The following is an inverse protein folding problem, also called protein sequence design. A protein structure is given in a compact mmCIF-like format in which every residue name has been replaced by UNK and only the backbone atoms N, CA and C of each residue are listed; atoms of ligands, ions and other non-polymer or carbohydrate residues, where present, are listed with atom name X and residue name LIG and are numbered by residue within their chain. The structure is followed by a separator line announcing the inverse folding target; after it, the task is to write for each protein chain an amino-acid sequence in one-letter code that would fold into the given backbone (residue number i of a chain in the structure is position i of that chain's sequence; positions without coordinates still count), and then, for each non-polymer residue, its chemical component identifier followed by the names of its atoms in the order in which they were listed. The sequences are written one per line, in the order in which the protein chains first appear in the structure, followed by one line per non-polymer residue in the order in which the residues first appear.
data_IF_849523416056
#
_entry.id   IF_849523416056
#
_cell.length_a   1.000
_cell.length_b   1.000
_cell.length_c   1.000
_cell.angle_alpha   90.00
_cell.angle_beta   90.00
_cell.angle_gamma   90.00
#
_symmetry.space_group_name_H-M   'P 1'
#
loop_
_entity.id
_entity.type
_entity.pdbx_description
1 polymer ?
#
# COMPACT_ATOMS: atom_id res chain seq x y z
N UNK A 1 15.44 -2.25 10.69
CA UNK A 1 13.74 -1.70 11.16
C UNK A 1 12.60 -2.05 10.70
N UNK A 2 12.60 -2.66 9.61
CA UNK A 2 11.68 -3.87 9.16
C UNK A 2 11.03 -5.02 9.79
N UNK A 3 12.57 -5.10 10.43
CA UNK A 3 12.40 -6.83 11.33
C UNK A 3 11.05 -7.20 11.84
N UNK A 4 10.19 -6.07 12.78
CA UNK A 4 9.44 -6.29 13.92
C UNK A 4 8.01 -6.23 13.71
N UNK A 5 7.48 -5.84 12.70
CA UNK A 5 6.65 -5.22 11.66
C UNK A 5 5.34 -6.56 11.76
N UNK A 6 5.52 -7.53 11.77
CA UNK A 6 4.36 -8.57 11.69
C UNK A 6 4.88 -9.97 12.39
N UNK A 7 5.77 -9.97 13.50
CA UNK A 7 6.24 -11.50 13.97
C UNK A 7 4.95 -11.61 14.88
N UNK A 8 4.33 -12.66 14.45
CA UNK A 8 3.55 -13.25 15.36
C UNK A 8 4.05 -13.55 16.66
N UNK A 9 3.19 -12.81 17.44
CA UNK A 9 3.34 -13.45 19.02
C UNK A 9 4.01 -14.88 19.14
N UNK A 10 4.36 -15.96 18.28
CA UNK A 10 4.60 -17.00 18.73
C UNK A 10 6.40 -16.56 18.59
N UNK A 11 6.95 -15.56 18.23
CA UNK A 11 8.36 -15.51 18.30
C UNK A 11 8.59 -13.70 19.31
N UNK A 12 7.88 -13.19 19.26
CA UNK A 12 7.96 -12.35 20.25
C UNK A 12 7.86 -12.79 22.00
N UNK A 13 8.57 -13.36 22.42
CA UNK A 13 8.18 -13.47 23.77
C UNK A 13 8.27 -12.78 24.43
N UNK A 14 7.89 -12.73 25.83
CA UNK A 14 7.56 -11.61 26.66
C UNK A 14 9.17 -11.04 27.50
N UNK A 15 10.29 -11.96 27.36
CA UNK A 15 11.35 -10.92 27.71
C UNK A 15 11.66 -9.89 26.66
N UNK A 16 11.57 -10.17 25.14
CA UNK A 16 11.68 -9.98 24.20
C UNK A 16 10.14 -8.46 23.96
N UNK A 17 9.09 -8.63 24.17
CA UNK A 17 8.17 -7.41 24.37
C UNK A 17 8.62 -6.41 25.73
N UNK A 18 8.76 -7.23 26.75
CA UNK A 18 9.82 -6.16 27.75
C UNK A 18 10.68 -5.61 27.46
N UNK A 19 11.67 -5.94 27.03
CA UNK A 19 12.71 -5.23 26.22
C UNK A 19 12.56 -4.19 25.58
N UNK A 20 11.80 -4.43 24.67
CA UNK A 20 11.65 -3.40 23.23
C UNK A 20 10.28 -2.19 24.07
N UNK A 21 9.33 -2.68 25.19
CA UNK A 21 8.59 -1.72 25.51
C UNK A 21 9.86 -0.56 26.84
N UNK A 22 11.00 -1.25 26.97
CA UNK A 22 11.70 -0.37 28.24
C UNK A 22 12.40 0.44 26.88
N UNK A 23 12.71 0.30 25.71
CA UNK A 23 13.83 0.57 24.89
C UNK A 23 12.71 1.66 24.13
N UNK A 24 11.75 1.17 23.96
CA UNK A 24 10.62 2.46 23.09
C UNK A 24 9.49 3.62 23.97
N UNK A 25 9.73 2.96 25.33
CA UNK A 25 8.75 3.87 25.92
C UNK A 25 9.60 4.44 27.65
N UNK A 26 10.80 3.57 27.99
CA UNK A 26 11.26 3.91 29.14
C UNK A 26 10.48 3.21 30.29
N UNK A 27 9.58 2.28 30.10
CA UNK A 27 8.61 1.43 30.98
C UNK A 27 8.77 0.16 30.40
N UNK A 28 9.31 -1.23 31.10
CA UNK A 28 9.28 -2.67 31.10
C UNK A 28 7.78 -2.58 31.17
N UNK A 29 6.71 -2.39 31.76
CA UNK A 29 5.28 -2.79 32.19
C UNK A 29 4.25 -1.63 31.06
N UNK A 30 4.55 -1.10 30.23
CA UNK A 30 4.01 0.14 29.54
C UNK A 30 2.97 -0.97 28.41
N UNK A 31 1.75 -0.54 28.84
CA UNK A 31 0.21 -1.04 27.94
C UNK A 31 0.71 -0.68 26.04
N UNK A 32 1.39 -0.13 26.02
CA UNK A 32 1.70 0.07 24.94
C UNK A 32 2.36 -0.96 23.74
N UNK A 33 2.10 -0.96 22.40
CA UNK A 33 3.01 -2.00 21.33
C UNK A 33 4.03 -2.16 21.41
N UNK A 34 4.88 -3.12 20.79
CA UNK A 34 6.06 -2.47 20.42
C UNK A 34 6.12 -3.13 19.08
N UNK A 35 5.26 -3.39 18.23
CA UNK A 35 5.30 -3.92 16.93
C UNK A 35 4.94 -2.68 16.17
N UNK A 36 5.73 -1.96 14.99
CA UNK A 36 5.40 -1.00 14.49
C UNK A 36 3.88 -0.92 13.79
N UNK A 37 3.47 -1.88 13.11
CA UNK A 37 2.32 -2.01 12.31
C UNK A 37 1.53 -1.80 13.59
N UNK A 38 1.72 -2.59 14.54
CA UNK A 38 0.14 -2.23 15.96
C UNK A 38 0.20 -0.87 16.38
N UNK A 39 1.29 -0.24 16.42
CA UNK A 39 1.96 1.13 16.58
C UNK A 39 0.79 2.02 15.72
N UNK A 40 0.86 1.87 14.67
CA UNK A 40 0.35 2.17 13.14
C UNK A 40 -1.40 2.20 13.01
N UNK A 41 -1.38 0.57 13.63
CA UNK A 41 -3.14 0.13 14.12
C UNK A 41 -3.58 1.28 15.20
N UNK A 42 -2.99 1.54 16.50
CA UNK A 42 -3.53 2.56 17.50
C UNK A 42 -3.30 3.76 17.23
N UNK A 43 -2.03 4.10 16.39
CA UNK A 43 -2.25 5.83 15.96
C UNK A 43 -3.77 5.80 14.82
N UNK A 44 -3.43 5.68 14.03
CA UNK A 44 -4.93 5.38 13.05
C UNK A 44 -6.26 5.28 13.80
N UNK A 45 -6.65 4.87 14.61
CA UNK A 45 -7.25 4.14 15.58
C UNK A 45 -7.62 4.94 16.05
N UNK A 46 -7.09 5.76 17.14
CA UNK A 46 -7.07 6.74 17.57
C UNK A 46 -7.36 7.94 17.01
N UNK A 47 -6.62 8.17 16.11
CA UNK A 47 -7.22 9.94 15.02
C UNK A 47 -8.87 9.62 14.90
N UNK A 48 -8.54 8.57 13.84
CA UNK A 48 -10.50 8.42 13.45
C UNK A 48 -11.48 8.38 14.54
N UNK A 49 -10.72 8.04 15.69
CA UNK A 49 -11.75 8.13 17.00
C UNK A 49 -12.41 9.70 16.75
N UNK A 50 -10.70 10.64 17.20
CA UNK A 50 -10.94 11.78 17.51
C UNK A 50 -11.46 13.23 16.20
N UNK A 51 -11.21 12.63 14.84
CA UNK A 51 -11.34 12.90 13.12
C UNK A 51 -11.74 12.41 12.86
N UNK A 52 -13.18 11.81 12.59
CA UNK A 52 -13.29 11.22 11.68
C UNK A 52 -14.08 11.23 10.26
N UNK A 53 -13.76 12.69 10.44
CA UNK A 53 -14.62 13.47 8.87
C UNK A 53 -13.26 13.94 8.29
N UNK A 54 -11.91 13.45 8.80
CA UNK A 54 -10.53 13.66 8.31
C UNK A 54 -9.81 12.34 7.16
N UNK A 55 -8.99 12.13 6.66
CA UNK A 55 -8.21 11.31 6.13
C UNK A 55 -7.11 11.30 6.34
N UNK A 56 -6.35 10.43 6.28
CA UNK A 56 -4.88 10.03 6.89
C UNK A 56 -4.24 9.54 5.60
N UNK A 57 -3.07 10.03 4.83
CA UNK A 57 -2.02 9.54 4.21
C UNK A 57 -0.84 9.49 5.06
N UNK A 58 -0.16 8.23 4.32
CA UNK A 58 0.73 7.72 4.71
C UNK A 58 1.69 8.06 4.00
N UNK A 59 3.15 8.13 4.84
CA UNK A 59 4.77 7.91 4.02
C UNK A 59 5.29 6.79 4.51
N UNK A 60 5.50 5.47 4.32
CA UNK A 60 6.13 4.31 4.54
C UNK A 60 7.57 3.80 4.20
N UNK A 61 8.33 3.08 4.32
CA UNK A 61 8.75 2.16 4.03
C UNK A 61 8.49 1.10 3.55
N UNK A 62 7.80 0.31 4.65
CA UNK A 62 7.30 -1.00 4.34
C UNK A 62 6.21 -1.49 4.00
N UNK A 63 5.43 -1.68 2.79
CA UNK A 63 4.35 -1.87 2.38
C UNK A 63 3.14 -2.48 3.18
N UNK A 64 3.26 -3.47 4.15
CA UNK A 64 2.51 -3.47 5.38
C UNK A 64 1.66 -2.27 5.84
N UNK A 65 2.11 -1.00 5.60
CA UNK A 65 1.46 0.19 6.68
C UNK A 65 0.25 0.35 5.93
N UNK A 66 0.10 -0.15 4.56
CA UNK A 66 -1.25 0.14 3.77
C UNK A 66 -2.24 -0.77 4.29
N UNK A 67 -2.01 -1.42 5.39
CA UNK A 67 -3.12 -2.30 5.89
C UNK A 67 -3.43 -1.75 7.09
N UNK A 68 -2.79 -1.14 8.33
CA UNK A 68 -3.60 -0.33 9.36
C UNK A 68 -4.17 0.69 8.36
N UNK A 69 -3.83 1.95 7.70
CA UNK A 69 -3.88 3.05 7.16
C UNK A 69 -5.53 2.50 6.19
N UNK A 70 -5.72 1.58 5.65
CA UNK A 70 -6.82 1.46 4.99
C UNK A 70 -8.27 1.28 6.25
N UNK A 71 -7.49 0.14 6.73
CA UNK A 71 -8.38 -0.93 8.26
C UNK A 71 -8.78 0.35 9.22
N UNK A 72 -8.16 1.54 9.36
CA UNK A 72 -8.43 2.27 10.41
C UNK A 72 -9.66 3.29 9.65
N UNK A 73 -9.23 3.47 8.32
CA UNK A 73 -10.43 4.55 7.43
C UNK A 73 -11.41 3.90 7.26
N UNK A 74 -11.48 2.39 6.51
CA UNK A 74 -12.82 1.91 6.86
C UNK A 74 -13.61 1.22 7.85
N UNK A 75 -12.99 1.28 9.45
CA UNK A 75 -13.66 1.48 10.14
C UNK A 75 -14.38 2.87 10.46
N UNK A 76 -13.92 3.83 10.15
CA UNK A 76 -14.49 5.28 10.50
C UNK A 76 -15.56 5.70 9.27
N UNK A 77 -15.68 4.64 8.23
CA UNK A 77 -16.49 5.07 7.49
C UNK A 77 -17.84 4.13 6.94
N UNK A 78 -17.71 2.76 7.76
CA UNK A 78 -18.42 1.82 7.81
C UNK A 78 -19.62 2.00 7.76
N UNK A 79 -20.62 3.04 8.06
CA UNK A 79 -21.48 3.35 8.09
C UNK A 79 -22.16 3.85 6.22
N UNK A 80 -21.00 3.73 5.59
CA UNK A 80 -21.49 4.20 4.46
C UNK A 80 -22.01 3.07 3.45
N UNK A 81 -22.10 1.42 4.17
CA UNK A 81 -22.72 0.68 3.33
C UNK A 81 -21.81 0.00 1.89
N UNK A 82 -20.89 0.95 1.46
CA UNK A 82 -19.80 0.50 0.64
C UNK A 82 -18.67 0.00 0.82
N UNK A 83 -18.16 -0.78 -0.09
CA UNK A 83 -16.49 -1.38 0.15
C UNK A 83 -16.02 -0.40 -0.57
N UNK A 84 -14.42 -0.23 -0.32
CA UNK A 84 -13.58 -0.10 -0.56
C UNK A 84 -13.14 -0.45 -1.76
N UNK A 85 -12.85 0.26 -2.92
CA UNK A 85 -11.84 -0.08 -4.29
C UNK A 85 -10.18 0.38 -3.57
N UNK A 86 -9.51 -0.49 -4.36
CA UNK A 86 -7.63 -0.40 -4.03
C UNK A 86 -6.94 -0.39 -5.62
N UNK A 87 -7.16 0.80 -5.32
CA UNK A 87 -5.83 1.52 -6.89
C UNK A 87 -4.89 0.90 -6.32
N UNK A 88 -3.92 -0.22 -6.70
CA UNK A 88 -2.63 -0.86 -5.96
C UNK A 88 -1.28 -0.35 -7.22
N UNK A 89 -0.79 0.58 -7.00
CA UNK A 89 0.10 0.87 -7.42
C UNK A 89 1.41 -0.16 -7.43
N UNK A 90 1.96 -0.91 -8.04
CA UNK A 90 3.03 -2.13 -7.36
C UNK A 90 3.75 -2.48 -8.24
N UNK A 91 5.35 -3.54 -8.18
CA UNK A 91 5.67 -4.48 -9.19
C UNK A 91 5.43 -5.97 -8.56
N UNK A 92 5.24 -5.97 -7.45
CA UNK A 92 4.21 -7.03 -6.89
C UNK A 92 2.96 -6.79 -6.53
N UNK A 93 2.40 -7.85 -6.29
CA UNK A 93 1.02 -8.25 -6.26
C UNK A 93 0.30 -8.10 -4.46
N UNK A 94 1.86 -8.48 -3.47
CA UNK A 94 1.41 -8.84 -1.92
C UNK A 94 0.03 -9.43 -1.79
N UNK A 95 0.28 -10.56 -2.63
CA UNK A 95 -0.64 -11.45 -2.27
C UNK A 95 -0.20 -12.57 -1.90
N UNK A 96 0.89 -13.03 -1.47
CA UNK A 96 1.88 -14.40 -1.84
C UNK A 96 1.48 -14.80 -0.22
N UNK A 97 0.47 -15.80 -0.40
CA UNK A 97 -0.28 -16.09 0.81
C UNK A 97 0.71 -17.48 0.96
N UNK A 98 1.42 -18.11 0.02
CA UNK A 98 2.18 -19.50 0.00
C UNK A 98 3.50 -19.26 0.20
N UNK A 99 3.98 -18.26 0.27
CA UNK A 99 5.51 -17.70 0.99
C UNK A 99 5.70 -17.55 2.58
N UNK A 100 6.30 -18.46 3.26
CA UNK A 100 6.54 -18.11 4.41
C UNK A 100 7.78 -16.70 4.80
N UNK A 101 6.86 -15.89 4.49
CA UNK A 101 7.50 -14.24 4.89
C UNK A 101 8.65 -14.69 6.54
N UNK A 102 9.51 -13.42 6.40
CA UNK A 102 10.52 -13.14 7.79
C UNK A 102 9.45 -13.73 8.60
N UNK A 103 9.94 -14.41 9.54
CA UNK A 103 9.50 -15.38 10.72
C UNK A 103 7.95 -15.34 10.73
N UNK A 104 7.96 -16.22 9.53
CA UNK A 104 6.22 -16.43 9.68
C UNK A 104 4.90 -15.64 9.85
N UNK A 105 5.60 -14.50 9.12
CA UNK A 105 4.71 -13.50 9.58
C UNK A 105 3.78 -13.23 8.24
N UNK A 106 2.34 -13.03 8.87
CA UNK A 106 1.36 -12.99 7.99
C UNK A 106 0.97 -11.79 7.56
N UNK A 107 0.71 -10.30 8.04
CA UNK A 107 0.74 -9.21 8.00
C UNK A 107 1.47 -8.42 7.27
N UNK A 108 2.85 -8.93 6.72
CA UNK A 108 3.80 -8.46 6.03
C UNK A 108 3.45 -7.55 5.05
N UNK A 109 4.30 -6.93 4.27
CA UNK A 109 4.12 -6.21 2.77
C UNK A 109 4.04 -7.66 1.69
N UNK A 110 4.39 -8.71 2.09
CA UNK A 110 4.14 -9.90 0.84
C UNK A 110 2.80 -10.53 1.00
N UNK A 111 2.02 -9.50 2.11
CA UNK A 111 0.50 -10.36 2.34
C UNK A 111 -0.63 -9.46 2.48
N UNK A 112 -0.28 -8.39 2.50
CA UNK A 112 -1.49 -7.47 3.39
C UNK A 112 -2.24 -7.27 2.29
N UNK A 113 -2.33 -7.48 0.61
CA UNK A 113 -3.57 -6.92 -0.13
C UNK A 113 -4.13 -8.17 0.45
N UNK A 114 -4.13 -10.10 0.14
CA UNK A 114 -4.57 -10.91 0.40
C UNK A 114 -5.35 -10.48 1.81
N UNK A 115 -4.77 -10.07 2.64
CA UNK A 115 -5.52 -9.85 4.20
C UNK A 115 -6.72 -8.73 4.81
N UNK A 116 -6.65 -7.68 3.79
CA UNK A 116 -7.43 -6.60 3.42
C UNK A 116 -8.99 -7.16 3.14
N UNK A 117 -8.78 -8.16 1.94
CA UNK A 117 -9.93 -8.47 1.44
C UNK A 117 -10.13 -9.46 1.96
N UNK A 118 -9.89 -10.58 2.82
CA UNK A 118 -10.19 -11.29 3.84
C UNK A 118 -10.87 -10.98 4.54
N UNK A 119 -10.98 -9.74 5.40
CA UNK A 119 -11.63 -9.27 6.18
C UNK A 119 -12.65 -8.62 5.78
N UNK A 120 -13.31 -8.67 4.59
CA UNK A 120 -14.22 -8.18 3.81
C UNK A 120 -14.38 -6.39 3.58
N UNK A 121 -13.49 -5.60 3.87
CA UNK A 121 -12.98 -4.41 3.83
C UNK A 121 -12.62 -3.79 3.09
N UNK A 122 -12.37 -4.43 1.68
CA UNK A 122 -11.81 -4.12 0.70
C UNK A 122 -12.91 -5.06 -0.22
N UNK A 123 -13.33 -4.46 -1.98
CA UNK A 123 -14.55 -5.18 -2.70
C UNK A 123 -12.68 -5.10 -3.74
N UNK A 124 -12.27 -6.67 -3.75
CA UNK A 124 -11.77 -7.13 -4.79
C UNK A 124 -12.10 -7.04 -6.12
N UNK A 125 -13.40 -7.43 -6.73
CA UNK A 125 -13.52 -7.18 -7.73
C UNK A 125 -13.84 -5.79 -8.62
N UNK A 126 -13.58 -4.97 -7.38
CA UNK A 126 -13.64 -3.31 -8.01
C UNK A 126 -12.01 -2.85 -8.15
N UNK A 127 -11.96 -3.61 -7.31
CA UNK A 127 -9.58 -3.25 -7.02
C UNK A 127 -8.71 -3.57 -8.52
N UNK A 128 -8.18 -2.81 -8.60
CA UNK A 128 -6.75 -2.82 -9.50
C UNK A 128 -5.95 -2.80 -9.09
N UNK A 129 -4.54 -4.29 -9.52
CA UNK A 129 -3.15 -4.01 -8.63
C UNK A 129 -2.69 -3.65 -10.45
N UNK A 130 -1.86 -2.84 -10.18
CA UNK A 130 -0.80 -2.16 -12.50
C UNK A 130 0.33 -1.68 -11.78
N UNK A 131 0.95 -2.57 -12.72
CA UNK A 131 2.41 -2.37 -12.75
C UNK A 131 3.31 -3.55 -12.56
N UNK A 132 2.69 -4.34 -12.35
CA UNK A 132 2.94 -5.47 -11.54
C UNK A 132 3.94 -6.30 -12.76
N UNK A 133 5.03 -6.58 -12.32
CA UNK A 133 6.19 -7.00 -12.95
C UNK A 133 7.62 -7.67 -12.47
N UNK A 134 7.37 -7.65 -11.34
CA UNK A 134 8.32 -8.74 -10.01
C UNK A 134 8.57 -9.95 -10.68
N UNK A 135 10.05 -10.37 -10.33
CA UNK A 135 10.42 -11.62 -10.16
C UNK A 135 9.62 -12.85 -9.96
N UNK A 136 8.54 -13.70 -11.16
CA UNK A 136 7.86 -14.52 -10.35
C UNK A 136 9.03 -15.93 -9.92
N UNK A 137 8.26 -16.14 -9.25
CA UNK A 137 8.80 -17.69 -8.54
C UNK A 137 8.70 -19.26 -8.64
N UNK A 138 7.07 -18.54 -9.31
CA UNK A 138 5.90 -19.77 -9.84
C UNK A 138 5.93 -18.99 -11.02
N UNK A 139 5.37 -20.36 -12.19
CA UNK A 139 4.42 -19.79 -13.36
C UNK A 139 2.87 -19.36 -13.34
N UNK A 140 2.71 -20.06 -11.97
CA UNK A 140 1.35 -19.45 -11.46
C UNK A 140 1.25 -17.99 -10.46
N UNK A 141 2.33 -17.32 -10.18
CA UNK A 141 2.36 -16.25 -9.41
C UNK A 141 1.27 -15.04 -9.57
N UNK A 142 0.64 -15.23 -10.47
CA UNK A 142 -0.46 -14.22 -10.40
C UNK A 142 -1.91 -14.93 -9.86
N UNK A 143 -1.82 -16.09 -9.76
CA UNK A 143 -3.22 -16.97 -9.56
C UNK A 143 -3.30 -16.25 -8.84
N UNK A 144 -3.01 -16.28 -7.10
CA UNK A 144 -3.48 -15.77 -5.72
C UNK A 144 -4.24 -14.24 -5.53
N UNK A 145 -3.87 -13.17 -6.68
CA UNK A 145 -4.78 -12.29 -6.91
C UNK A 145 -5.54 -12.22 -7.46
N UNK A 146 -5.77 -13.39 -8.52
CA UNK A 146 -7.12 -13.45 -9.66
C UNK A 146 -7.99 -14.39 -8.79
N UNK A 147 -7.58 -15.18 -7.80
CA UNK A 147 -8.33 -16.13 -6.83
C UNK A 147 -8.85 -15.18 -5.86
N UNK A 148 -8.99 -14.24 -5.44
CA UNK A 148 -9.52 -13.12 -4.87
C UNK A 148 -9.97 -12.23 -5.27
N UNK A 149 -9.87 -12.27 -6.38
CA UNK A 149 -10.75 -11.12 -7.41
C UNK A 149 -10.09 -10.36 -8.17
N UNK A 150 -9.02 -9.90 -7.68
CA UNK A 150 -8.06 -8.63 -8.22
C UNK A 150 -8.15 -8.79 -9.56
N UNK A 151 -8.08 -7.52 -10.30
CA UNK A 151 -7.72 -7.18 -11.82
C UNK A 151 -6.40 -6.70 -11.70
N UNK A 152 -5.61 -7.45 -12.27
CA UNK A 152 -4.15 -7.24 -12.62
C UNK A 152 -3.66 -6.49 -13.76
N UNK A 153 -2.75 -5.77 -13.57
CA UNK A 153 -2.75 -5.76 -15.00
C UNK A 153 -0.93 -5.04 -15.21
N UNK A 154 -0.40 -6.16 -15.68
CA UNK A 154 1.18 -6.52 -15.79
C UNK A 154 1.58 -5.04 -16.81
N UNK A 155 2.79 -5.20 -16.01
CA UNK A 155 3.25 -3.58 -16.82
C UNK A 155 3.64 -3.82 -18.36
N UNK A 156 3.47 -5.11 -18.63
CA UNK A 156 3.31 -5.63 -20.29
C UNK A 156 2.64 -5.05 -21.33
N UNK A 157 1.12 -5.90 -20.18
CA UNK A 157 0.15 -5.11 -20.89
C UNK A 157 0.01 -3.79 -20.47
N UNK A 158 0.24 -2.83 -19.65
CA UNK A 158 0.72 -1.81 -20.24
C UNK A 158 0.73 -0.80 -20.60
N UNK A 159 1.89 -1.74 -21.29
CA UNK A 159 2.93 -0.94 -22.39
C UNK A 159 1.96 -1.28 -23.54
N UNK A 160 1.56 -2.42 -23.87
CA UNK A 160 0.71 -3.29 -25.01
C UNK A 160 -0.65 -2.29 -25.25
N UNK A 161 -1.51 -1.97 -23.68
CA UNK A 161 -2.83 -1.32 -23.93
C UNK A 161 -2.89 0.07 -24.07
N UNK A 162 -1.47 0.54 -23.34
CA UNK A 162 -1.16 2.15 -23.31
C UNK A 162 -2.42 2.79 -21.94
N UNK A 163 -1.63 3.82 -21.90
CA UNK A 163 -1.98 4.86 -20.64
C UNK A 163 -4.21 4.92 -20.96
N UNK A 164 -4.32 5.59 -21.98
CA UNK A 164 -6.11 5.25 -22.35
C UNK A 164 -6.45 3.94 -21.73
N UNK A 165 -5.94 3.29 -22.51
CA UNK A 165 -6.62 1.63 -22.77
C UNK A 165 -7.26 1.52 -20.78
N UNK A 166 -5.42 1.39 -20.76
CA UNK A 166 -5.23 0.95 -18.84
C UNK A 166 -6.24 1.88 -18.14
N UNK A 167 -6.33 3.46 -18.39
CA UNK A 167 -7.34 4.33 -17.26
C UNK A 167 -8.71 3.39 -17.40
N UNK A 168 -8.85 3.38 -18.67
CA UNK A 168 -10.27 3.14 -19.00
C UNK A 168 -10.78 1.58 -18.39
N UNK A 169 -10.13 0.43 -18.53
CA UNK A 169 -10.32 -0.43 -17.68
C UNK A 169 -10.15 -0.27 -16.38
N UNK A 170 -9.63 0.36 -15.80
CA UNK A 170 -9.09 1.00 -14.45
C UNK A 170 -10.75 1.65 -13.76
N UNK A 171 -11.49 2.80 -14.43
CA UNK A 171 -12.51 3.14 -14.09
C UNK A 171 -13.46 2.53 -14.50
N UNK A 172 -13.61 2.07 -15.34
CA UNK A 172 -15.02 0.91 -15.68
C UNK A 172 -15.05 -0.04 -14.32
N UNK A 173 -14.11 -0.61 -14.10
CA UNK A 173 -14.07 -1.41 -12.74
C UNK A 173 -14.42 -0.91 -11.65
N UNK A 174 -14.10 -0.15 -11.46
CA UNK A 174 -14.22 1.24 -10.23
C UNK A 174 -16.00 1.36 -9.43
N UNK A 175 -16.36 1.57 -10.61
CA UNK A 175 -17.66 2.11 -10.34
C UNK A 175 -17.43 3.20 -9.66
N UNK A 176 -18.88 3.46 -8.30
CA UNK A 176 -18.90 4.09 -7.90
C UNK A 176 -18.36 4.47 -6.78
N UNK A 177 -17.30 3.59 -6.53
CA UNK A 177 -16.59 2.84 -4.41
C UNK A 177 -16.01 3.97 -4.43
N UNK A 178 -15.91 4.36 -3.07
CA UNK A 178 -14.79 4.92 -2.32
C UNK A 178 -13.54 4.28 -2.77
N UNK A 179 -12.84 5.01 -3.44
CA UNK A 179 -11.39 4.64 -3.53
C UNK A 179 -10.34 4.76 -2.70
N UNK A 180 -9.36 3.69 -2.44
CA UNK A 180 -8.32 4.44 -1.77
C UNK A 180 -6.83 3.60 -2.40
N UNK A 181 -6.15 4.84 -2.75
CA UNK A 181 -4.61 4.76 -3.53
C UNK A 181 -3.29 4.30 -2.91
N UNK A 182 -3.10 3.15 -2.84
CA UNK A 182 -1.47 2.88 -2.70
C UNK A 182 -0.31 2.43 -3.47
N UNK A 183 0.69 3.07 -3.18
CA UNK A 183 1.22 3.47 -4.25
C UNK A 183 2.77 3.07 -4.12
N UNK A 184 3.07 1.74 -4.50
CA UNK A 184 4.45 1.13 -3.80
C UNK A 184 5.76 2.31 -5.19
N UNK A 185 6.92 2.35 -4.75
CA UNK A 185 7.73 3.06 -5.87
C UNK A 185 8.33 2.57 -6.29
N UNK A 186 8.21 1.21 -5.84
CA UNK A 186 9.11 0.06 -7.06
C UNK A 186 8.17 -0.59 -8.03
N UNK A 187 7.22 0.06 -8.46
CA UNK A 187 6.32 0.09 -9.56
C UNK A 187 7.11 1.14 -10.75
N UNK A 188 7.71 2.19 -9.79
CA UNK A 188 8.80 2.89 -11.12
C UNK A 188 9.91 2.19 -11.07
N UNK A 189 10.15 2.75 -13.01
CA UNK A 189 11.63 2.56 -13.04
C UNK A 189 12.73 2.68 -12.39
N UNK A 190 13.87 1.53 -12.05
CA UNK A 190 14.89 1.93 -10.89
C UNK A 190 16.02 2.75 -11.36
N UNK A 191 15.57 3.57 -12.52
CA UNK A 191 16.29 4.72 -13.28
C UNK A 191 15.64 6.14 -12.47
N UNK A 192 14.20 5.92 -12.68
CA UNK A 192 13.21 7.01 -11.66
C UNK A 192 13.38 7.11 -10.13
N UNK A 193 13.44 5.68 -9.64
CA UNK A 193 13.56 5.68 -8.27
C UNK A 193 14.24 4.24 -7.92
N UNK A 194 15.52 4.83 -7.71
CA UNK A 194 16.63 3.75 -7.27
C UNK A 194 16.39 3.82 -5.56
N UNK A 195 15.91 4.87 -4.97
CA UNK A 195 16.27 4.78 -3.29
C UNK A 195 14.64 3.68 -2.56
N UNK A 196 14.60 2.53 -3.59
CA UNK A 196 13.57 1.80 -2.46
C UNK A 196 13.60 0.00 -2.25
N UNK A 197 13.32 -0.50 -1.66
CA UNK A 197 13.73 -1.46 -0.82
C UNK A 197 13.91 -3.06 -1.89
N UNK A 198 12.96 -2.84 -2.96
CA UNK A 198 12.88 -3.76 -3.87
C UNK A 198 13.29 -3.01 -5.39
N UNK A 199 14.84 -3.43 -5.66
CA UNK A 199 14.51 -2.90 -6.86
C UNK A 199 14.37 -3.91 -8.23
N UNK A 200 13.58 -3.60 -8.36
CA UNK A 200 13.01 -4.76 -9.82
C UNK A 200 14.14 -4.18 -10.93
N UNK A 201 14.74 -5.42 -11.28
CA UNK A 201 15.45 -4.83 -12.59
C UNK A 201 15.39 -5.37 -13.94
N UNK A 202 13.57 -5.40 -13.81
CA UNK A 202 13.03 -5.43 -15.42
C UNK A 202 13.16 -4.29 -15.74
N UNK A 203 13.43 -4.04 -16.89
CA UNK A 203 13.85 -3.17 -17.63
C UNK A 203 12.23 -2.27 -18.04
N UNK A 204 11.80 -1.86 -17.24
CA UNK A 204 10.65 -1.52 -17.63
C UNK A 204 9.30 -1.09 -16.58
N UNK A 205 9.59 -0.36 -15.70
CA UNK A 205 8.98 0.33 -14.83
C UNK A 205 8.47 1.50 -15.28
N UNK A 206 7.61 1.58 -14.33
CA UNK A 206 6.67 3.46 -14.79
C UNK A 206 7.79 3.64 -15.00
N UNK A 207 7.27 5.28 -16.16
CA UNK A 207 7.81 6.78 -15.89
C UNK A 207 7.18 7.84 -15.01
N UNK A 208 7.46 8.65 -14.37
CA UNK A 208 6.81 9.94 -14.07
C UNK A 208 5.92 10.35 -14.75
N UNK A 209 5.61 10.65 -15.82
CA UNK A 209 4.48 11.50 -16.93
C UNK A 209 2.98 10.03 -16.69
N UNK A 210 3.80 8.70 -17.32
CA UNK A 210 3.03 7.54 -16.87
C UNK A 210 1.59 7.49 -15.89
N UNK A 211 2.87 7.45 -14.44
CA UNK A 211 1.91 7.56 -13.36
C UNK A 211 1.22 8.54 -13.07
N UNK A 212 1.76 9.56 -13.37
CA UNK A 212 0.66 11.02 -13.14
C UNK A 212 -0.51 11.21 -14.02
N UNK A 213 -0.61 10.76 -15.17
CA UNK A 213 -1.75 10.15 -16.15
C UNK A 213 -2.73 9.53 -15.57
N UNK A 214 -2.09 8.33 -14.89
CA UNK A 214 -3.05 7.34 -14.39
C UNK A 214 -3.80 7.96 -13.16
N UNK A 215 -2.98 8.51 -12.79
CA UNK A 215 -3.32 8.85 -10.98
C UNK A 215 -4.41 10.10 -11.60
N UNK A 216 -4.04 11.01 -12.08
CA UNK A 216 -5.18 12.37 -13.09
C UNK A 216 -6.60 11.79 -13.81
N UNK A 217 -6.21 10.50 -14.33
CA UNK A 217 -7.48 10.02 -14.84
C UNK A 217 -8.40 9.84 -13.68
N UNK A 218 -8.44 9.51 -12.50
CA UNK A 218 -9.24 9.35 -11.38
C UNK A 218 -9.85 10.50 -10.88
N UNK A 219 -9.51 11.86 -11.29
CA UNK A 219 -10.10 13.35 -11.31
C UNK A 219 -12.01 12.75 -11.28
N UNK A 220 -12.04 13.63 -9.79
CA UNK A 220 -13.76 13.56 -9.96
C UNK A 220 -14.05 11.98 -9.00
N UNK A 221 -13.64 10.80 -9.21
CA UNK A 221 -14.18 9.69 -8.72
C UNK A 221 -13.68 10.35 -6.78
N UNK A 222 -14.50 9.08 -6.22
CA UNK A 222 -13.95 9.03 -5.08
C UNK A 222 -13.29 8.76 -4.06
N UNK A 223 -12.08 9.69 -3.78
CA UNK A 223 -10.65 9.28 -3.35
C UNK A 223 -10.94 9.53 -1.91
N UNK A 224 -10.31 8.42 -0.91
CA UNK A 224 -10.87 8.90 0.25
C UNK A 224 -9.56 8.59 1.08
N UNK A 225 -8.86 8.17 0.68
CA UNK A 225 -7.16 8.26 1.34
C UNK A 225 -6.64 7.67 0.30
N UNK A 226 -4.83 7.40 0.76
CA UNK A 226 -4.09 6.80 -0.14
C UNK A 226 -2.44 6.72 0.68
N UNK A 227 -1.50 6.19 0.16
CA UNK A 227 -0.10 6.27 0.99
C UNK A 227 0.74 6.07 -0.29
N UNK A 228 1.95 6.11 0.02
CA UNK A 228 3.49 6.14 -1.04
C UNK A 228 4.32 4.66 0.28
N UNK A 229 4.73 3.70 -0.48
CA UNK A 229 5.34 2.82 0.19
C UNK A 229 6.50 2.90 -0.08
N UNK A 230 7.40 1.99 0.33
CA UNK A 230 8.68 1.54 -0.02
C UNK A 230 9.90 2.18 -0.27
N UNK A 231 9.47 3.50 0.07
CA UNK A 231 10.91 4.62 0.13
C UNK A 231 11.83 3.77 0.84
N UNK A 232 12.98 3.75 0.58
CA UNK A 232 14.17 3.62 1.42
C UNK A 232 15.20 5.29 1.07
N UNK A 233 15.37 5.67 2.19
CA UNK A 233 16.49 6.96 2.01
C UNK A 233 17.40 7.02 2.01
N UNK A 234 18.07 5.83 2.60
CA UNK A 234 19.30 5.74 2.68
C UNK A 234 20.13 4.48 1.83
N UNK A 235 18.91 4.40 0.94
CA UNK A 235 19.50 3.82 -0.65
C UNK A 235 19.44 4.56 -1.82
N UNK A 236 18.14 5.90 -1.38
CA UNK A 236 18.08 7.19 -2.14
C UNK A 236 19.55 7.58 -3.11
N UNK A 237 19.52 8.33 -4.02
CA UNK A 237 21.07 8.92 -4.70
C UNK A 237 21.45 9.83 -3.72
N UNK A 238 22.63 10.98 -3.83
CA UNK A 238 23.12 11.89 -3.00
C UNK A 238 22.06 13.56 -3.36
N UNK A 239 20.97 13.35 -4.85
CA UNK A 239 19.98 13.94 -4.60
C UNK A 239 18.87 13.96 -4.51
N UNK A 240 18.44 12.76 -3.25
CA UNK A 240 17.12 12.44 -2.93
C UNK A 240 15.87 12.20 -3.97
N UNK A 241 16.71 11.54 -5.22
CA UNK A 241 15.38 11.89 -6.26
C UNK A 241 13.89 11.10 -5.76
N UNK A 242 14.56 10.34 -5.34
CA UNK A 242 13.19 8.82 -4.98
C UNK A 242 12.13 9.58 -3.82
N UNK A 243 12.77 10.32 -3.35
CA UNK A 243 12.25 11.28 -2.33
C UNK A 243 11.69 12.33 -2.62
N UNK A 244 12.00 12.53 -3.52
CA UNK A 244 11.55 13.70 -4.73
C UNK A 244 10.54 13.29 -5.24
N UNK A 245 10.95 12.12 -5.50
CA UNK A 245 9.45 11.70 -6.48
C UNK A 245 8.45 10.93 -5.34
N UNK A 246 8.49 10.36 -4.37
CA UNK A 246 7.84 10.16 -3.52
C UNK A 246 6.72 11.26 -2.94
N UNK A 247 7.10 12.86 -2.55
CA UNK A 247 6.59 13.28 -2.23
C UNK A 247 5.81 14.53 -3.48
N UNK A 248 6.22 13.87 -5.16
CA UNK A 248 5.10 14.38 -6.01
C UNK A 248 4.21 13.64 -6.22
N UNK A 249 4.06 12.18 -6.06
CA UNK A 249 3.14 11.29 -5.85
C UNK A 249 1.72 11.40 -4.67
N UNK A 250 2.92 11.56 -3.33
CA UNK A 250 2.17 12.04 -2.34
C UNK A 250 0.88 13.58 -2.66
N UNK A 251 1.64 14.56 -3.30
CA UNK A 251 0.93 15.52 -3.91
C UNK A 251 -0.14 15.34 -5.10
N UNK A 252 0.08 14.74 -5.83
CA UNK A 252 -0.91 14.01 -6.69
C UNK A 252 -2.33 13.47 -5.99
N UNK A 253 -1.72 12.52 -5.30
CA UNK A 253 -2.98 11.88 -4.09
C UNK A 253 -3.56 12.66 -3.70
N UNK A 254 -3.21 13.20 -2.97
CA UNK A 254 -3.87 14.34 -1.78
C UNK A 254 -4.79 14.93 -2.36
N UNK A 255 -4.11 15.93 -3.64
CA UNK A 255 -4.94 16.75 -4.34
C UNK A 255 -5.96 16.57 -5.25
N UNK A 256 -6.44 14.87 -4.75
CA UNK A 256 -7.37 14.44 -5.57
C UNK A 256 -8.55 13.85 -4.54
N UNK A 257 -7.52 13.99 -3.42
CA UNK A 257 -8.43 13.88 -2.03
C UNK A 257 -9.32 15.62 -1.73
N UNK A 258 -8.24 15.95 -1.79
CA UNK A 258 -8.64 17.28 -1.43
C UNK A 258 -10.14 18.08 -2.42
N UNK A 259 -9.99 17.72 -3.91
CA UNK A 259 -10.94 18.33 -4.55
C UNK A 259 -12.57 17.41 -4.42
N UNK A 260 -12.37 16.48 -3.57
CA UNK A 260 -13.39 15.80 -3.13
C UNK A 260 -14.34 16.14 -1.73
N UNK A 261 -13.09 16.63 -1.40
CA UNK A 261 -13.59 17.48 -0.09
C UNK A 261 -13.90 19.02 0.17
N UNK A 262 -14.47 18.94 -1.25
CA UNK A 262 -14.56 20.72 -1.69
C UNK A 262 -15.86 20.27 -2.29
N UNK A 263 -16.76 19.52 -2.62
CA UNK A 263 -17.77 18.96 -2.85
C UNK A 263 -19.07 18.69 -1.94
#
# INVERSE_FOLDING_TARGET
MAIFQSISNKYLNDATITNCQKALYADEDSEYHVSPLSITEDVCDGFYANYPDKGIFGIGGDHSISYPLTKAYLKAKRDAGKRTAIIHFDAHTDCYEKLDHFLGAKKSAAHWASYLVKQGNVDPATSTQIGIRGNPRTLDWLQASYDIGYQVITMEEYKELGHEKSSKMILDRLGDNPIYITFDLDCLDATVAPGVANIESAFKGFNIDEVRKLIQSLKGKNIIGGDVACLMPTKDNPNQITSMVASSIMFEIISLISINLNK
#
